data_IF_512854676916
#
_entry.id   IF_512854676916
#
_cell.length_a   1.000
_cell.length_b   1.000
_cell.length_c   1.000
_cell.angle_alpha   90.00
_cell.angle_beta   90.00
_cell.angle_gamma   90.00
#
_symmetry.space_group_name_H-M   'P 1'
#
loop_
_entity.id
_entity.type
_entity.pdbx_description
1 polymer ?
#
# COMPACT_ATOMS: atom_id res chain seq x y z
N UNK A 1 5.11 0.93 -24.40
CA UNK A 1 4.53 1.35 -22.65
C UNK A 1 4.03 2.30 -22.09
N UNK A 2 2.94 2.46 -21.40
CA UNK A 2 2.27 3.73 -21.15
C UNK A 2 2.94 3.79 -19.28
N UNK A 3 3.28 5.13 -19.06
CA UNK A 3 3.10 5.64 -17.65
C UNK A 3 5.32 5.44 -17.42
N UNK A 4 6.09 6.43 -17.45
CA UNK A 4 7.13 6.78 -16.65
C UNK A 4 7.62 6.53 -15.08
N UNK A 5 6.49 5.65 -14.51
CA UNK A 5 6.85 5.45 -13.04
C UNK A 5 7.79 4.20 -13.00
N UNK A 6 7.94 4.43 -11.37
CA UNK A 6 9.30 2.83 -11.46
C UNK A 6 8.43 1.54 -11.38
N UNK A 7 7.36 1.06 -11.46
CA UNK A 7 6.97 -0.13 -12.36
C UNK A 7 7.25 0.24 -13.84
N UNK A 8 6.70 1.01 -14.33
CA UNK A 8 7.03 1.31 -16.01
C UNK A 8 8.18 0.99 -16.68
N UNK A 9 9.34 1.70 -15.96
CA UNK A 9 10.91 1.72 -16.26
C UNK A 9 11.35 0.43 -15.84
N UNK A 10 10.62 -0.40 -14.91
CA UNK A 10 11.20 -1.82 -14.83
C UNK A 10 10.94 -2.37 -15.73
N UNK A 11 9.61 -2.47 -15.79
CA UNK A 11 8.82 -3.63 -16.77
C UNK A 11 9.85 -3.21 -18.28
N UNK A 12 9.99 -2.32 -18.82
CA UNK A 12 11.28 -1.37 -19.96
C UNK A 12 12.24 -1.71 -20.19
N UNK A 13 12.97 -1.74 -18.94
CA UNK A 13 14.14 -2.25 -18.66
C UNK A 13 14.33 -3.98 -18.87
N UNK A 14 13.11 -4.50 -18.13
CA UNK A 14 13.04 -6.27 -18.79
C UNK A 14 12.84 -6.74 -20.01
N UNK A 15 12.12 -5.71 -20.55
CA UNK A 15 11.92 -5.87 -21.89
C UNK A 15 13.26 -5.99 -22.80
N UNK A 16 13.54 -4.74 -22.79
CA UNK A 16 15.24 -4.45 -22.88
C UNK A 16 15.93 -5.11 -23.11
N UNK A 17 16.05 -5.88 -21.89
CA UNK A 17 17.04 -6.94 -22.00
C UNK A 17 16.99 -8.30 -22.23
N UNK A 18 15.43 -8.53 -22.49
CA UNK A 18 14.61 -9.42 -23.47
C UNK A 18 14.97 -9.23 -25.25
N UNK A 19 15.94 -8.14 -25.63
CA UNK A 19 16.20 -7.76 -26.31
C UNK A 19 14.95 -6.81 -27.80
N UNK A 20 13.74 -6.70 -27.07
CA UNK A 20 12.83 -5.89 -27.15
C UNK A 20 13.47 -4.25 -27.24
N UNK A 21 12.83 -3.82 -28.85
CA UNK A 21 12.88 -1.98 -28.54
C UNK A 21 11.19 -1.75 -27.90
N UNK A 22 12.28 -1.05 -26.75
CA UNK A 22 10.88 -0.42 -25.44
C UNK A 22 10.62 1.08 -25.91
N UNK A 23 9.58 1.83 -26.41
CA UNK A 23 8.88 3.52 -26.56
C UNK A 23 8.14 3.43 -24.76
N UNK A 24 8.29 4.24 -24.27
CA UNK A 24 7.85 4.90 -23.26
C UNK A 24 7.21 6.22 -23.39
N UNK A 25 5.79 6.07 -22.92
CA UNK A 25 5.26 7.39 -23.61
C UNK A 25 4.42 7.73 -22.02
N UNK A 26 5.00 8.96 -21.10
CA UNK A 26 4.36 9.38 -20.25
C UNK A 26 4.11 11.51 -20.09
N UNK A 27 3.18 11.86 -19.87
CA UNK A 27 2.44 13.01 -20.36
C UNK A 27 3.08 13.73 -18.88
N UNK A 28 3.37 13.46 -18.07
CA UNK A 28 4.41 14.02 -16.87
C UNK A 28 5.71 14.29 -16.96
N UNK A 29 6.49 13.35 -17.47
CA UNK A 29 7.57 12.77 -17.78
C UNK A 29 7.92 11.80 -17.06
N UNK A 30 9.03 11.66 -16.88
CA UNK A 30 9.97 10.36 -15.99
C UNK A 30 9.74 10.83 -14.50
N UNK A 31 9.67 9.66 -13.93
CA UNK A 31 9.12 9.58 -12.68
C UNK A 31 8.21 10.66 -12.31
N UNK A 32 7.46 11.55 -12.60
CA UNK A 32 6.80 12.71 -12.26
C UNK A 32 5.31 11.82 -11.75
N UNK A 33 5.12 11.32 -11.73
CA UNK A 33 3.79 10.50 -10.99
C UNK A 33 3.83 10.44 -9.60
N UNK A 34 3.43 9.32 -8.96
CA UNK A 34 3.13 8.42 -7.53
C UNK A 34 4.91 8.49 -7.55
N UNK A 35 5.63 7.87 -8.28
CA UNK A 35 6.83 7.89 -7.99
C UNK A 35 7.90 8.76 -7.48
N UNK A 36 7.90 10.04 -7.62
CA UNK A 36 8.28 11.85 -7.50
C UNK A 36 7.88 11.38 -5.78
N UNK A 37 9.14 11.53 -4.81
CA UNK A 37 8.95 11.90 -4.02
C UNK A 37 8.30 11.26 -2.62
N UNK A 38 8.39 9.60 -3.59
CA UNK A 38 8.20 8.28 -2.60
C UNK A 38 8.96 8.29 -1.44
N UNK A 39 8.83 7.34 -0.43
CA UNK A 39 9.54 7.19 0.70
C UNK A 39 10.81 6.87 0.66
N UNK A 40 10.46 5.78 -0.48
CA UNK A 40 11.18 4.69 -0.66
C UNK A 40 11.53 3.23 0.31
N UNK A 41 9.99 3.36 1.00
CA UNK A 41 10.15 2.42 1.94
C UNK A 41 9.75 1.03 1.15
N UNK A 42 10.47 -0.21 1.15
CA UNK A 42 10.26 -1.79 0.56
C UNK A 42 9.76 -2.32 2.05
N UNK A 43 7.96 -2.20 1.70
CA UNK A 43 7.44 -2.34 2.70
C UNK A 43 7.02 -4.38 2.55
N UNK A 44 7.67 -5.50 2.95
CA UNK A 44 7.66 -6.68 2.55
C UNK A 44 6.92 -7.34 3.63
N UNK A 45 6.30 -6.76 4.49
CA UNK A 45 5.48 -7.03 5.49
C UNK A 45 3.51 -6.75 5.37
N UNK A 46 3.84 -6.48 3.99
CA UNK A 46 2.33 -5.69 4.06
C UNK A 46 1.35 -6.41 3.05
N UNK A 47 1.76 -7.64 2.65
CA UNK A 47 1.65 -8.49 1.59
C UNK A 47 0.10 -8.82 1.57
N UNK A 48 -0.32 -9.37 3.07
CA UNK A 48 -1.61 -9.54 3.56
C UNK A 48 -2.50 -8.47 3.75
N UNK A 49 -3.71 -8.75 2.80
CA UNK A 49 -4.52 -7.43 2.88
C UNK A 49 -5.26 -7.31 4.38
N UNK A 50 -4.95 -6.35 4.75
CA UNK A 50 -5.46 -5.51 6.21
C UNK A 50 -6.59 -5.71 6.85
N UNK A 51 -7.76 -5.60 5.70
CA UNK A 51 -8.79 -5.90 5.48
C UNK A 51 -9.17 -7.13 5.20
N UNK A 52 -9.38 -8.10 5.67
CA UNK A 52 -10.32 -9.17 5.03
C UNK A 52 -11.51 -10.02 6.14
N UNK A 53 -12.34 -10.64 5.23
CA UNK A 53 -13.40 -11.27 6.25
C UNK A 53 -13.25 -12.01 7.18
N UNK A 54 -12.01 -12.91 7.06
CA UNK A 54 -11.12 -13.54 7.88
C UNK A 54 -11.31 -12.86 9.41
N UNK A 55 -11.15 -11.54 9.38
CA UNK A 55 -10.62 -10.97 10.25
C UNK A 55 -11.75 -10.30 11.35
N UNK A 56 -13.58 -10.28 10.70
CA UNK A 56 -14.15 -10.21 10.91
C UNK A 56 -14.68 -11.16 12.78
N UNK A 57 -14.36 -12.50 12.69
CA UNK A 57 -14.38 -13.34 14.07
C UNK A 57 -13.15 -12.54 14.96
N UNK A 58 -12.27 -12.33 14.73
CA UNK A 58 -10.94 -11.96 15.73
C UNK A 58 -11.19 -10.29 16.05
N UNK A 59 -12.04 -9.44 15.42
CA UNK A 59 -12.21 -8.22 15.78
C UNK A 59 -12.73 -8.02 17.52
N UNK A 60 -13.55 -8.96 17.87
CA UNK A 60 -14.27 -8.56 19.13
C UNK A 60 -12.64 -8.99 20.42
N UNK A 61 -12.07 -9.92 20.32
CA UNK A 61 -10.70 -10.04 20.51
C UNK A 61 -9.78 -9.03 20.44
N UNK A 62 -9.56 -8.66 19.55
CA UNK A 62 -8.60 -7.31 19.23
C UNK A 62 -8.87 -6.33 19.86
N UNK A 63 -10.62 -5.61 19.90
CA UNK A 63 -10.76 -4.14 20.61
C UNK A 63 -10.65 -4.56 22.01
N UNK A 64 -10.42 -5.86 22.69
CA UNK A 64 -10.15 -5.55 24.18
C UNK A 64 -8.84 -6.07 24.36
N UNK A 65 -7.69 -6.57 23.37
CA UNK A 65 -6.44 -6.88 23.58
C UNK A 65 -5.92 -5.45 23.68
N UNK A 66 -5.40 -4.57 24.46
CA UNK A 66 -4.33 -3.66 24.23
C UNK A 66 -3.53 -3.67 23.38
N UNK A 67 -3.11 -5.17 22.95
CA UNK A 67 -1.38 -4.68 22.48
C UNK A 67 -2.22 -5.10 20.78
N UNK A 68 -2.87 -5.13 20.36
CA UNK A 68 -3.63 -5.06 19.40
C UNK A 68 -3.58 -3.78 18.52
N UNK A 69 -3.46 -4.10 17.16
CA UNK A 69 -3.55 -2.89 15.65
C UNK A 69 -4.76 -2.00 16.09
N UNK A 70 -6.11 -3.00 16.84
CA UNK A 70 -7.19 -2.43 16.42
C UNK A 70 -7.77 -2.24 17.98
N UNK A 71 -7.05 -2.12 18.72
CA UNK A 71 -7.94 -1.71 20.83
C UNK A 71 -8.59 -0.54 21.09
N UNK A 72 -9.91 -0.70 21.87
CA UNK A 72 -10.67 0.19 22.03
C UNK A 72 -10.30 -0.28 23.69
N UNK A 73 -10.12 0.79 24.43
CA UNK A 73 -9.99 0.89 26.29
C UNK A 73 -11.29 1.11 26.30
N UNK A 74 -12.16 0.31 26.97
CA UNK A 74 -13.69 0.62 27.56
C UNK A 74 -13.39 2.28 27.95
N UNK A 75 -12.90 2.94 28.52
CA UNK A 75 -12.56 3.95 29.40
C UNK A 75 -12.57 5.16 28.16
N UNK A 76 -12.25 4.63 26.72
CA UNK A 76 -12.78 6.00 25.63
C UNK A 76 -13.84 5.64 24.99
N UNK A 77 -14.45 4.42 24.95
CA UNK A 77 -15.88 4.35 24.11
C UNK A 77 -16.72 6.03 23.94
N UNK A 78 -16.80 6.06 24.94
CA UNK A 78 -17.94 7.39 25.69
C UNK A 78 -17.22 8.46 24.88
N UNK A 79 -16.24 9.01 24.31
CA UNK A 79 -15.43 9.65 23.76
C UNK A 79 -15.26 9.48 22.49
N UNK A 80 -14.93 8.37 21.61
CA UNK A 80 -15.03 8.15 20.70
C UNK A 80 -16.19 7.85 19.80
N UNK A 81 -17.02 7.43 20.36
CA UNK A 81 -18.01 6.59 19.78
C UNK A 81 -19.09 7.19 18.63
N UNK A 82 -18.73 8.98 19.33
CA UNK A 82 -19.32 9.70 17.96
C UNK A 82 -19.02 9.81 17.03
N UNK A 83 -17.29 9.56 16.80
CA UNK A 83 -16.18 9.29 15.94
C UNK A 83 -16.02 8.12 14.86
N UNK A 84 -16.62 7.31 15.28
CA UNK A 84 -16.57 5.66 14.85
C UNK A 84 -17.42 5.61 13.71
#
# INVERSE_FOLDING_TARGET
>A
MIGAGIIGLSIGLKLQQQGYQVTIFDPNGVGNGCSKGNAGHIATEQIFPLATPALLPQLPKMLLDPKSPVSIRWQDIPNTIGWM
#
